data_IF_389012531868
#
_entry.id   IF_389012531868
#
_cell.length_a   1.000
_cell.length_b   1.000
_cell.length_c   1.000
_cell.angle_alpha   90.00
_cell.angle_beta   90.00
_cell.angle_gamma   90.00
#
_symmetry.space_group_name_H-M   'P 1'
#
loop_
_entity.id
_entity.type
_entity.pdbx_description
1 polymer ?
#
# COMPACT_ATOMS: atom_id res chain seq x y z
N UNK A 1 -33.94 -16.22 -1.36
CA UNK A 1 -32.33 -15.37 -1.47
C UNK A 1 -32.33 -14.04 -0.64
N UNK A 2 -31.19 -13.88 0.08
CA UNK A 2 -31.06 -13.24 1.08
C UNK A 2 -30.45 -11.92 0.10
N UNK A 3 -30.87 -10.84 0.84
CA UNK A 3 -29.99 -9.26 0.42
C UNK A 3 -29.02 -9.30 0.74
N UNK A 4 -28.03 -8.74 0.37
CA UNK A 4 -26.97 -8.50 0.02
C UNK A 4 -26.60 -7.16 0.97
N UNK A 5 -27.78 -6.50 1.11
CA UNK A 5 -27.35 -4.87 2.05
C UNK A 5 -27.53 -5.60 3.47
N UNK A 6 -29.25 -5.84 3.62
CA UNK A 6 -29.59 -6.16 5.05
C UNK A 6 -30.01 -7.83 5.62
N UNK A 7 -29.46 -8.31 4.89
CA UNK A 7 -29.83 -9.91 5.30
C UNK A 7 -30.63 -10.63 5.11
N UNK A 8 -31.70 -9.61 4.72
CA UNK A 8 -33.03 -10.06 4.84
C UNK A 8 -33.30 -11.22 3.95
N UNK A 9 -34.13 -11.89 4.55
CA UNK A 9 -34.60 -13.41 3.52
C UNK A 9 -35.97 -12.97 2.74
N UNK A 10 -36.16 -12.72 1.43
CA UNK A 10 -36.41 -12.22 0.16
C UNK A 10 -37.22 -13.61 -0.60
N UNK A 11 -38.47 -13.83 -1.27
CA UNK A 11 -38.40 -14.56 -2.36
C UNK A 11 -37.93 -14.97 -3.31
N UNK A 12 -37.16 -16.06 -4.10
CA UNK A 12 -36.11 -16.14 -5.04
C UNK A 12 -36.17 -15.24 -6.15
N UNK A 13 -37.57 -14.89 -6.84
CA UNK A 13 -38.32 -13.99 -7.31
C UNK A 13 -38.44 -12.62 -7.29
N UNK A 14 -38.23 -12.41 -6.53
CA UNK A 14 -37.90 -11.10 -6.07
C UNK A 14 -37.14 -10.21 -6.28
N UNK A 15 -37.50 -9.29 -7.21
CA UNK A 15 -36.56 -7.81 -7.89
C UNK A 15 -35.74 -6.75 -6.91
N UNK A 16 -36.84 -7.13 -5.38
CA UNK A 16 -36.67 -5.28 -4.82
C UNK A 16 -36.91 -6.36 -3.76
N UNK A 17 -36.19 -5.80 -2.48
CA UNK A 17 -36.12 -6.57 -1.04
C UNK A 17 -37.26 -5.47 -0.41
N UNK A 18 -37.82 -6.66 0.44
CA UNK A 18 -39.09 -6.20 1.38
C UNK A 18 -38.63 -5.15 2.66
N UNK A 19 -37.51 -4.95 3.05
CA UNK A 19 -36.89 -4.40 4.28
C UNK A 19 -36.84 -3.28 3.70
N UNK A 20 -35.32 -3.22 3.19
CA UNK A 20 -35.19 -1.97 2.77
C UNK A 20 -35.14 -1.30 1.06
N UNK A 21 -35.75 -1.82 0.38
CA UNK A 21 -36.11 -1.49 -0.90
C UNK A 21 -35.06 -1.75 -1.94
N UNK A 22 -33.48 -2.54 -1.73
CA UNK A 22 -32.29 -2.34 -2.49
C UNK A 22 -32.53 -3.47 -3.57
N UNK A 23 -32.40 -3.36 -4.99
CA UNK A 23 -32.02 -4.27 -6.17
C UNK A 23 -31.67 -5.43 -5.79
N UNK A 24 -32.48 -6.48 -5.90
CA UNK A 24 -31.95 -8.08 -5.37
C UNK A 24 -31.61 -8.33 -7.02
N UNK A 25 -31.58 -7.88 -8.22
CA UNK A 25 -31.42 -8.32 -9.36
C UNK A 25 -29.64 -7.85 -9.74
N UNK A 26 -29.08 -6.97 -8.71
CA UNK A 26 -27.72 -6.74 -8.74
C UNK A 26 -27.01 -7.94 -7.84
N UNK A 27 -26.07 -8.23 -9.00
CA UNK A 27 -24.92 -9.33 -8.05
C UNK A 27 -23.84 -8.34 -7.81
N UNK A 28 -23.24 -8.21 -6.56
CA UNK A 28 -21.79 -7.33 -6.28
C UNK A 28 -21.27 -8.53 -6.88
N UNK A 29 -19.80 -7.25 -7.53
CA UNK A 29 -18.85 -8.29 -7.98
C UNK A 29 -18.05 -8.51 -6.54
N UNK A 30 -17.61 -10.11 -6.42
CA UNK A 30 -16.75 -11.13 -5.21
C UNK A 30 -15.61 -11.09 -6.30
N UNK A 31 -14.45 -10.44 -6.22
CA UNK A 31 -12.88 -10.87 -6.42
C UNK A 31 -12.92 -12.20 -5.59
N UNK A 32 -12.10 -12.64 -6.86
CA UNK A 32 -11.87 -14.17 -6.10
C UNK A 32 -10.36 -13.87 -5.63
N UNK A 33 -10.05 -15.53 -4.84
CA UNK A 33 -8.64 -15.22 -4.18
C UNK A 33 -7.29 -15.30 -5.28
N UNK A 34 -7.79 -15.69 -6.12
CA UNK A 34 -6.90 -15.79 -7.08
C UNK A 34 -6.78 -13.88 -7.56
N UNK A 35 -7.77 -13.14 -7.42
CA UNK A 35 -7.82 -11.64 -7.80
C UNK A 35 -6.95 -10.85 -6.66
N UNK A 36 -7.23 -11.37 -5.81
CA UNK A 36 -6.46 -10.86 -4.57
C UNK A 36 -4.91 -10.96 -4.91
N UNK A 37 -4.52 -12.43 -5.23
CA UNK A 37 -3.42 -12.90 -5.08
C UNK A 37 -2.22 -11.86 -6.33
N UNK A 38 -2.98 -11.79 -7.59
CA UNK A 38 -2.54 -11.02 -8.50
C UNK A 38 -2.80 -9.72 -7.93
N UNK A 39 -3.32 -8.91 -7.97
CA UNK A 39 -3.09 -7.67 -7.22
C UNK A 39 -1.96 -6.93 -6.10
N UNK A 40 -2.22 -8.38 -5.14
CA UNK A 40 -1.05 -8.24 -3.92
C UNK A 40 -0.25 -8.20 -4.59
N UNK A 41 0.72 -9.42 -5.43
CA UNK A 41 1.73 -9.50 -6.48
C UNK A 41 2.14 -8.28 -7.01
N UNK A 42 0.71 -7.11 -7.57
CA UNK A 42 1.26 -6.16 -8.62
C UNK A 42 1.81 -5.31 -7.68
N UNK A 43 1.43 -4.67 -6.35
CA UNK A 43 1.55 -3.77 -5.14
C UNK A 43 2.93 -4.36 -5.11
N UNK A 44 3.61 -5.24 -4.45
CA UNK A 44 4.58 -5.43 -4.07
C UNK A 44 6.14 -5.10 -5.07
N UNK A 45 5.44 -5.32 -6.24
CA UNK A 45 6.69 -5.14 -7.69
C UNK A 45 6.57 -3.78 -7.78
N UNK A 46 5.50 -2.98 -7.59
CA UNK A 46 5.84 -1.25 -7.75
C UNK A 46 6.35 -0.91 -6.52
N UNK A 47 6.21 -1.59 -5.35
CA UNK A 47 6.77 -1.08 -4.43
C UNK A 47 8.61 -1.45 -4.72
N UNK A 48 8.62 -2.77 -4.88
CA UNK A 48 10.18 -3.39 -4.74
C UNK A 48 10.96 -2.45 -5.83
N UNK A 49 10.42 -1.97 -7.47
CA UNK A 49 10.59 -1.33 -8.33
C UNK A 49 11.12 0.61 -8.20
N UNK A 50 9.87 1.10 -7.18
CA UNK A 50 9.88 2.44 -6.52
C UNK A 50 11.25 2.73 -5.94
N UNK A 51 11.54 1.12 -4.70
CA UNK A 51 12.44 0.94 -3.83
C UNK A 51 14.05 1.07 -4.60
N UNK A 52 13.73 0.40 -5.59
CA UNK A 52 15.71 0.30 -6.14
C UNK A 52 15.45 1.41 -7.48
N UNK A 53 14.47 2.58 -7.61
CA UNK A 53 14.62 3.84 -8.25
C UNK A 53 15.28 4.49 -7.53
N UNK A 54 14.58 4.74 -5.80
CA UNK A 54 14.99 5.76 -4.96
C UNK A 54 16.63 5.40 -4.16
N UNK A 55 16.96 4.50 -4.32
CA UNK A 55 17.97 3.86 -3.84
C UNK A 55 19.38 4.50 -5.21
N UNK A 56 19.03 4.04 -6.20
CA UNK A 56 19.74 4.72 -7.21
C UNK A 56 19.87 5.92 -7.64
N UNK A 57 18.68 7.03 -7.06
CA UNK A 57 18.65 8.23 -7.41
C UNK A 57 19.65 9.15 -6.00
N UNK A 58 19.07 7.95 -5.04
CA UNK A 58 19.60 8.92 -3.63
C UNK A 58 21.32 8.89 -3.28
N UNK A 59 21.70 7.19 -3.93
CA UNK A 59 23.09 7.14 -4.32
C UNK A 59 24.14 8.54 -4.53
N UNK A 60 23.42 8.81 -5.82
CA UNK A 60 23.50 10.29 -6.80
C UNK A 60 23.60 11.48 -5.78
N UNK A 61 22.82 11.56 -4.60
CA UNK A 61 23.16 12.84 -3.83
C UNK A 61 23.80 12.51 -2.82
N UNK A 62 24.13 11.85 -1.95
CA UNK A 62 24.93 10.79 -1.23
C UNK A 62 25.95 11.00 -1.09
N UNK A 63 26.54 11.15 -2.27
CA UNK A 63 27.97 10.95 -2.54
C UNK A 63 28.12 12.78 -2.32
N UNK A 64 27.74 13.92 -2.17
CA UNK A 64 27.34 15.22 -1.58
C UNK A 64 27.51 15.49 -0.52
N UNK A 65 27.27 14.69 0.39
CA UNK A 65 26.90 14.89 2.10
C UNK A 65 28.41 15.20 2.60
N UNK A 66 28.34 16.37 3.70
CA UNK A 66 29.46 16.46 3.97
C UNK A 66 29.82 15.32 5.38
N UNK A 67 30.77 14.42 5.22
CA UNK A 67 30.79 13.65 6.27
C UNK A 67 31.00 14.36 7.44
N UNK A 68 30.70 13.25 8.36
CA UNK A 68 30.74 14.16 10.03
C UNK A 68 31.82 14.85 10.22
N UNK A 69 33.13 14.20 9.91
CA UNK A 69 34.65 14.53 9.96
C UNK A 69 34.75 15.97 9.01
N UNK A 70 33.91 16.15 7.69
CA UNK A 70 34.23 17.46 7.43
C UNK A 70 33.13 18.74 7.97
N UNK A 71 31.89 18.35 9.43
CA UNK A 71 31.23 19.59 9.83
C UNK A 71 31.71 19.64 10.90
N UNK A 72 32.90 18.88 11.27
CA UNK A 72 33.55 19.40 13.02
C UNK A 72 34.82 18.68 13.10
N UNK A 73 35.53 20.00 12.38
CA UNK A 73 37.13 19.46 12.58
C UNK A 73 37.99 20.30 13.49
N UNK A 74 37.20 20.90 14.91
CA UNK A 74 37.14 21.63 15.94
C UNK A 74 37.52 20.23 16.89
N UNK A 75 37.20 19.02 17.05
CA UNK A 75 37.36 18.16 18.03
C UNK A 75 39.06 17.46 18.17
N UNK A 76 39.85 17.46 16.65
CA UNK A 76 41.40 17.57 16.39
C UNK A 76 41.90 18.12 17.44
N UNK A 77 41.46 19.71 17.37
CA UNK A 77 42.36 20.39 18.30
C UNK A 77 42.51 21.01 19.84
N UNK A 78 41.39 19.57 20.18
CA UNK A 78 41.61 19.38 21.55
C UNK A 78 42.20 17.94 22.25
N UNK A 79 42.73 17.20 21.43
CA UNK A 79 43.95 16.22 21.87
C UNK A 79 44.96 16.27 22.11
N UNK A 80 45.30 16.01 23.66
CA UNK A 80 46.21 16.60 24.01
C UNK A 80 47.50 15.39 23.54
N UNK A 81 48.36 16.08 22.86
CA UNK A 81 49.99 15.26 22.17
C UNK A 81 50.69 14.17 23.26
N UNK A 82 50.19 13.88 23.24
CA UNK A 82 51.02 12.29 24.08
C UNK A 82 52.89 12.41 23.87
#
# INVERSE_FOLDING_TARGET
MKCYNCQTENKDTAKVCKSCGADLTYVPWRPTWKWHLKILGIIYIIVIVLFFVARLFLDKFDRNLPTWESEYPMYEKIAPKQ
#
